data_IF_287574865416
#
_entry.id   IF_287574865416
#
_cell.length_a   1.000
_cell.length_b   1.000
_cell.length_c   1.000
_cell.angle_alpha   90.00
_cell.angle_beta   90.00
_cell.angle_gamma   90.00
#
_symmetry.space_group_name_H-M   'P 1'
#
loop_
_entity.id
_entity.type
_entity.pdbx_description
1 polymer ?
#
# COMPACT_ATOMS: atom_id res chain seq x y z
N UNK A 1 -19.62 13.82 22.80
CA UNK A 1 -18.12 13.35 22.82
C UNK A 1 -16.98 13.68 21.35
N UNK A 2 -15.80 14.69 22.03
CA UNK A 2 -15.29 15.51 21.63
C UNK A 2 -14.14 14.24 20.77
N UNK A 3 -13.36 14.98 20.05
CA UNK A 3 -12.61 13.82 18.74
C UNK A 3 -11.68 13.13 19.29
N UNK A 4 -10.85 13.91 20.65
CA UNK A 4 -9.80 12.74 21.03
C UNK A 4 -10.46 11.57 21.73
N UNK A 5 -11.32 12.06 22.88
CA UNK A 5 -12.14 10.75 23.36
C UNK A 5 -12.91 9.72 22.49
N UNK A 6 -13.04 10.72 20.80
CA UNK A 6 -13.87 9.41 20.45
C UNK A 6 -12.20 8.47 19.49
N UNK A 7 -11.17 8.76 19.08
CA UNK A 7 -10.37 8.21 18.80
C UNK A 7 -9.87 7.15 19.68
N UNK A 8 -9.89 7.72 21.06
CA UNK A 8 -9.72 6.75 22.19
C UNK A 8 -10.36 5.64 22.91
N UNK A 9 -11.74 5.82 22.31
CA UNK A 9 -12.80 4.90 21.96
C UNK A 9 -12.38 3.44 21.13
N UNK A 10 -12.01 4.27 20.07
CA UNK A 10 -11.90 3.52 18.63
C UNK A 10 -10.73 2.64 19.11
N UNK A 11 -9.80 3.37 19.10
CA UNK A 11 -8.30 2.64 19.77
C UNK A 11 -8.93 1.38 20.61
N UNK A 12 -9.41 1.73 21.50
CA UNK A 12 -9.38 0.48 22.88
C UNK A 12 -10.30 -0.80 22.09
N UNK A 13 -11.26 -0.60 21.20
CA UNK A 13 -12.29 -1.19 20.38
C UNK A 13 -11.44 -1.95 19.57
N UNK A 14 -10.56 -1.67 18.84
CA UNK A 14 -9.48 -2.12 17.68
C UNK A 14 -8.75 -2.82 18.37
N UNK A 15 -7.73 -2.81 19.64
CA UNK A 15 -7.26 -3.19 20.26
C UNK A 15 -7.74 -4.58 20.85
N UNK A 16 -9.56 -4.53 21.00
CA UNK A 16 -9.99 -5.91 21.51
C UNK A 16 -10.74 -6.50 20.21
N UNK A 17 -10.54 -6.53 18.84
CA UNK A 17 -10.06 -7.24 17.63
C UNK A 17 -11.77 -6.39 17.14
N UNK A 18 -12.39 -5.53 17.26
CA UNK A 18 -13.59 -4.81 17.33
C UNK A 18 -13.84 -3.85 15.87
N UNK A 19 -14.26 -4.46 14.77
CA UNK A 19 -14.32 -3.46 13.69
C UNK A 19 -14.37 -2.12 13.94
N UNK A 20 -14.25 -1.27 13.32
CA UNK A 20 -14.90 0.22 12.89
C UNK A 20 -16.27 0.01 12.03
N UNK A 21 -16.57 1.23 12.04
CA UNK A 21 -18.06 1.05 11.69
C UNK A 21 -17.66 2.00 10.38
N UNK A 22 -18.64 2.15 9.17
CA UNK A 22 -18.73 2.48 8.00
C UNK A 22 -18.36 4.46 8.55
N UNK A 23 -19.62 4.72 9.65
CA UNK A 23 -19.91 6.20 10.36
C UNK A 23 -18.11 6.80 10.91
N UNK A 24 -18.46 5.90 11.69
CA UNK A 24 -17.06 6.13 12.32
C UNK A 24 -15.74 6.56 11.19
N UNK A 25 -15.67 5.54 10.42
CA UNK A 25 -14.67 5.71 9.62
C UNK A 25 -14.70 7.22 8.77
N UNK A 26 -15.76 7.21 8.48
CA UNK A 26 -16.28 8.51 7.43
C UNK A 26 -16.14 9.83 8.53
N UNK A 27 -16.61 9.76 9.39
CA UNK A 27 -15.97 11.00 10.82
C UNK A 27 -14.43 11.26 10.37
N UNK A 28 -13.61 10.07 10.59
CA UNK A 28 -11.89 10.35 11.08
C UNK A 28 -11.50 10.62 9.61
N UNK A 29 -12.19 10.31 8.60
CA UNK A 29 -12.02 10.82 7.32
C UNK A 29 -11.86 12.63 6.72
N UNK A 30 -13.25 12.65 7.36
CA UNK A 30 -13.79 14.20 7.91
C UNK A 30 -12.67 15.07 8.52
N UNK A 31 -11.29 14.32 9.36
CA UNK A 31 -10.16 15.59 10.21
C UNK A 31 -9.41 16.44 8.89
N UNK A 32 -9.39 17.11 8.95
CA UNK A 32 -8.17 17.94 8.19
C UNK A 32 -6.61 17.24 8.42
N UNK A 33 -6.12 17.27 7.34
CA UNK A 33 -4.92 16.20 7.59
C UNK A 33 -4.07 17.23 8.02
N UNK A 34 -3.77 18.38 8.00
CA UNK A 34 -3.01 18.95 9.07
C UNK A 34 -3.17 19.68 10.75
N UNK A 35 -4.59 19.02 11.20
CA UNK A 35 -4.86 19.29 12.59
C UNK A 35 -4.53 18.04 13.32
N UNK A 36 -4.26 18.96 14.73
CA UNK A 36 -4.13 18.40 15.67
C UNK A 36 -4.93 16.74 15.86
N UNK A 37 -6.08 16.92 15.56
CA UNK A 37 -6.85 15.89 15.54
C UNK A 37 -6.19 14.67 14.39
N UNK A 38 -6.12 15.33 13.52
CA UNK A 38 -5.44 14.03 12.87
C UNK A 38 -4.09 13.45 12.84
N UNK A 39 -2.72 14.48 13.70
CA UNK A 39 -1.85 14.16 14.33
C UNK A 39 -2.28 12.77 15.38
N UNK A 40 -3.37 13.51 16.34
CA UNK A 40 -3.68 12.32 17.07
C UNK A 40 -4.07 10.96 16.64
N UNK A 41 -5.24 10.89 15.65
CA UNK A 41 -5.26 9.50 14.99
C UNK A 41 -4.21 9.57 14.81
N UNK A 42 -2.90 9.88 13.80
CA UNK A 42 -2.11 8.89 13.24
C UNK A 42 -1.45 8.30 15.05
N UNK A 43 -1.35 9.20 15.79
CA UNK A 43 -0.72 8.50 17.00
C UNK A 43 -1.40 7.20 17.30
N UNK A 44 -2.42 6.83 17.70
CA UNK A 44 -3.73 5.88 18.33
C UNK A 44 -3.12 4.83 16.99
N UNK A 45 -3.24 4.99 15.69
CA UNK A 45 -3.22 4.24 15.06
C UNK A 45 -1.77 3.60 15.18
N UNK A 46 -0.58 4.23 15.33
CA UNK A 46 1.05 3.44 15.53
C UNK A 46 0.84 2.61 16.78
N UNK A 47 0.27 3.03 17.85
CA UNK A 47 -0.07 2.47 19.18
C UNK A 47 -0.83 1.19 18.90
N UNK A 48 -1.88 1.04 18.05
CA UNK A 48 -2.50 -0.23 17.72
C UNK A 48 -1.51 -1.22 17.07
N UNK A 49 -1.00 -0.63 15.65
CA UNK A 49 0.32 -1.34 15.33
C UNK A 49 1.51 -1.72 16.25
N UNK A 50 2.07 -1.11 16.53
CA UNK A 50 3.12 -1.49 17.83
C UNK A 50 2.04 -2.71 18.96
N UNK A 51 1.82 -2.63 19.32
CA UNK A 51 0.89 -3.38 20.08
C UNK A 51 0.87 -4.64 19.43
N UNK A 52 -0.10 -4.85 18.04
CA UNK A 52 -0.85 -6.05 17.63
C UNK A 52 0.54 -6.66 17.05
N UNK A 53 1.41 -5.80 16.14
CA UNK A 53 2.43 -6.67 15.09
C UNK A 53 3.59 -5.93 15.71
N UNK A 54 3.85 -5.68 16.82
CA UNK A 54 5.42 -5.24 17.43
C UNK A 54 6.17 -4.10 16.94
N UNK A 55 7.42 -4.29 16.55
CA UNK A 55 8.37 -3.43 15.75
C UNK A 55 8.84 -3.57 14.56
N UNK A 56 7.81 -4.81 14.10
CA UNK A 56 7.87 -5.52 12.61
C UNK A 56 7.39 -4.34 11.77
N UNK A 57 8.77 -3.71 10.53
CA UNK A 57 8.16 -2.99 9.53
C UNK A 57 8.19 -4.12 8.31
N UNK A 58 7.37 -4.17 7.45
CA UNK A 58 7.79 -5.29 6.41
C UNK A 58 7.59 -4.27 5.05
N UNK A 59 9.12 -4.64 4.67
CA UNK A 59 8.39 -3.61 3.09
C UNK A 59 8.78 -4.55 1.80
N UNK A 60 7.49 -4.20 1.36
CA UNK A 60 7.13 -4.74 0.23
C UNK A 60 7.53 -4.49 -1.17
N UNK A 61 8.29 -4.67 -2.30
CA UNK A 61 8.76 -4.30 -3.26
C UNK A 61 8.06 -5.11 -5.02
N UNK A 62 8.20 -4.70 -6.06
CA UNK A 62 7.35 -5.39 -7.00
C UNK A 62 8.74 -4.76 -7.92
N UNK A 63 8.84 -5.53 -8.97
CA UNK A 63 9.86 -5.12 -10.17
C UNK A 63 8.48 -5.41 -11.15
N UNK A 64 8.73 -4.73 -12.19
CA UNK A 64 7.83 -5.10 -13.28
C UNK A 64 9.29 -5.53 -14.73
N UNK A 65 9.03 -6.79 -15.02
CA UNK A 65 9.97 -7.49 -15.66
C UNK A 65 9.97 -7.25 -17.34
N UNK A 66 8.69 -6.54 -17.59
CA UNK A 66 8.27 -6.21 -19.23
C UNK A 66 7.27 -4.93 -18.93
N UNK A 67 7.69 -3.87 -19.70
CA UNK A 67 6.47 -3.18 -20.12
C UNK A 67 5.77 -3.39 -21.77
N UNK A 68 4.73 -4.15 -21.66
CA UNK A 68 4.21 -4.50 -22.89
C UNK A 68 3.24 -3.98 -22.92
N UNK A 69 2.02 -3.87 -24.46
CA UNK A 69 0.47 -3.59 -24.16
C UNK A 69 0.21 -4.70 -23.60
N UNK A 70 -0.84 -4.41 -22.79
CA UNK A 70 -1.88 -5.71 -22.38
C UNK A 70 -2.81 -6.12 -22.84
N UNK A 71 -3.44 -7.47 -23.19
CA UNK A 71 -4.65 -7.68 -23.69
C UNK A 71 -5.33 -7.91 -22.63
N UNK A 72 -5.18 -7.77 -21.67
CA UNK A 72 -6.39 -8.00 -20.39
C UNK A 72 -6.93 -6.71 -20.34
N UNK A 73 -6.44 -5.38 -20.76
CA UNK A 73 -7.37 -4.21 -21.11
C UNK A 73 -8.10 -3.72 -19.80
N UNK A 74 -7.77 -4.22 -18.54
CA UNK A 74 -8.32 -3.76 -17.35
C UNK A 74 -8.89 -2.35 -16.92
N UNK A 75 -9.79 -1.92 -16.61
CA UNK A 75 -9.95 -0.55 -16.73
C UNK A 75 -9.32 0.47 -15.73
N UNK A 76 -8.93 0.21 -14.75
CA UNK A 76 -7.62 0.79 -14.19
C UNK A 76 -6.51 1.28 -14.44
N UNK A 77 -5.72 -0.10 -14.83
CA UNK A 77 -4.72 -0.09 -16.00
C UNK A 77 -3.96 0.49 -16.96
N UNK A 78 -2.61 1.35 -16.79
CA UNK A 78 -2.29 1.70 -18.24
C UNK A 78 -1.37 1.14 -19.18
N UNK A 79 -1.34 -0.05 -18.70
CA UNK A 79 -0.49 -1.26 -19.86
C UNK A 79 -2.21 -1.68 -20.91
N UNK A 80 -2.96 -1.60 -20.50
CA UNK A 80 -4.19 -2.47 -21.48
C UNK A 80 -4.02 -1.75 -23.00
N UNK A 81 -3.73 -2.44 -24.01
CA UNK A 81 -3.79 -1.99 -24.95
C UNK A 81 -4.20 -1.18 -26.17
N UNK A 82 -5.48 -1.28 -25.36
CA UNK A 82 -6.73 -0.05 -25.70
C UNK A 82 -6.79 1.37 -25.72
N UNK A 83 -5.64 1.32 -24.62
CA UNK A 83 -5.39 3.28 -24.30
C UNK A 83 -4.47 3.75 -25.29
N UNK A 84 -3.47 2.28 -25.76
CA UNK A 84 -2.10 3.11 -26.73
C UNK A 84 -1.12 3.68 -26.03
N UNK A 85 -0.85 3.56 -24.84
CA UNK A 85 -0.38 4.34 -24.16
C UNK A 85 1.25 3.91 -23.79
N UNK A 86 1.62 2.54 -24.63
CA UNK A 86 2.58 2.03 -24.24
C UNK A 86 3.18 2.06 -26.01
N UNK A 87 4.06 3.15 -25.94
CA UNK A 87 4.60 3.16 -27.29
C UNK A 87 5.93 2.82 -27.82
N UNK A 88 6.69 2.25 -26.62
CA UNK A 88 8.06 1.74 -26.58
C UNK A 88 7.99 0.48 -26.16
N UNK A 89 7.62 -0.88 -26.04
CA UNK A 89 7.96 -1.79 -25.40
C UNK A 89 8.91 -2.67 -25.09
N UNK A 90 9.27 -2.89 -23.98
CA UNK A 90 10.79 -3.36 -23.36
C UNK A 90 10.55 -4.64 -22.42
N UNK A 91 11.51 -5.39 -22.76
CA UNK A 91 11.71 -6.33 -21.54
C UNK A 91 12.46 -6.19 -20.41
N UNK A 92 12.92 -7.06 -19.32
CA UNK A 92 14.41 -6.29 -18.72
C UNK A 92 14.77 -7.48 -18.72
N UNK A 93 16.43 -8.12 -18.76
CA UNK A 93 17.09 -9.10 -19.16
C UNK A 93 16.95 -10.14 -17.41
N UNK A 94 17.30 -11.55 -17.33
CA UNK A 94 17.38 -11.96 -16.40
C UNK A 94 18.53 -10.94 -15.05
N UNK A 95 19.61 -10.60 -15.68
CA UNK A 95 21.14 -10.30 -14.85
C UNK A 95 19.91 -9.07 -14.36
N UNK A 96 19.41 -8.02 -15.36
CA UNK A 96 18.76 -6.69 -14.42
C UNK A 96 18.05 -6.89 -13.54
N UNK A 97 17.03 -7.98 -13.72
CA UNK A 97 16.16 -8.70 -12.76
C UNK A 97 16.64 -9.05 -11.27
N UNK A 98 17.83 -9.80 -11.66
CA UNK A 98 18.52 -10.61 -10.20
C UNK A 98 18.63 -9.33 -9.83
N UNK A 99 19.43 -8.14 -10.59
CA UNK A 99 20.32 -7.01 -9.61
C UNK A 99 19.53 -6.19 -9.04
N UNK A 100 17.77 -6.20 -9.80
CA UNK A 100 17.21 -5.22 -8.97
C UNK A 100 16.58 -6.29 -7.89
N UNK A 101 16.55 -7.40 -7.42
CA UNK A 101 16.02 -8.32 -6.75
C UNK A 101 17.02 -8.57 -5.26
N UNK A 102 18.35 -8.19 -5.90
CA UNK A 102 18.95 -8.30 -4.66
C UNK A 102 18.90 -7.08 -4.45
N UNK A 103 19.34 -5.90 -4.81
CA UNK A 103 18.90 -4.39 -4.14
C UNK A 103 18.20 -4.28 -3.50
N UNK A 104 16.99 -4.90 -3.96
CA UNK A 104 16.07 -4.45 -2.70
C UNK A 104 15.60 -5.46 -1.32
N UNK A 105 16.27 -6.88 -1.64
CA UNK A 105 16.61 -7.45 -0.53
C UNK A 105 18.03 -6.89 0.48
N UNK A 106 18.67 -6.37 -0.47
CA UNK A 106 19.95 -5.94 0.58
C UNK A 106 19.22 -4.27 1.32
N UNK A 107 18.88 -3.94 0.57
CA UNK A 107 17.89 -2.90 1.39
C UNK A 107 16.61 -2.88 2.80
N UNK A 108 16.89 -4.13 2.92
CA UNK A 108 15.86 -4.92 3.55
C UNK A 108 14.34 -5.38 3.51
N UNK A 109 13.59 -5.74 1.94
CA UNK A 109 12.46 -5.61 2.06
C UNK A 109 12.38 -7.43 1.77
N UNK A 110 11.05 -7.65 2.84
CA UNK A 110 10.77 -8.62 3.00
C UNK A 110 10.10 -9.62 1.62
N UNK A 111 9.64 -8.83 0.88
CA UNK A 111 8.68 -9.83 0.24
C UNK A 111 8.97 -8.42 -1.22
N UNK A 112 9.63 -9.62 -2.47
CA UNK A 112 9.43 -9.20 -3.88
C UNK A 112 8.95 -9.79 -4.72
N UNK A 113 8.04 -9.05 -5.41
CA UNK A 113 7.16 -9.72 -6.25
C UNK A 113 7.40 -8.96 -8.05
N UNK A 114 7.64 -10.17 -8.38
CA UNK A 114 7.82 -9.61 -10.07
C UNK A 114 6.55 -9.87 -10.32
N UNK A 115 6.09 -8.89 -11.98
CA UNK A 115 5.30 -8.47 -12.29
C UNK A 115 5.43 -8.08 -13.70
N UNK A 116 4.42 -8.70 -14.50
CA UNK A 116 4.65 -9.01 -16.14
C UNK A 116 3.13 -8.00 -16.47
N UNK A 117 2.99 -8.04 -17.49
CA UNK A 117 1.88 -8.05 -18.69
C UNK A 117 1.43 -9.18 -19.56
N UNK A 118 0.13 -9.11 -19.58
CA UNK A 118 -0.51 -10.36 -20.76
C UNK A 118 -0.37 -9.58 -22.29
N UNK A 119 0.39 -10.79 -22.88
CA UNK A 119 0.81 -10.36 -24.33
C UNK A 119 0.59 -11.59 -25.36
N UNK A 120 -0.24 -12.50 -24.94
CA UNK A 120 -0.36 -13.50 -25.91
C UNK A 120 -1.17 -12.90 -27.42
#
# INVERSE_FOLDING_TARGET
>A
MDTYSFIDALKNRALRGMPVSRDEVLRLLALAPDSEEAAYLGRAARDIAHIVVGNEGRVWSAIGIDCRPCSMNCGFCAFGEKWGLITEPHEWSDEAIIKAARAFVDEGASWVTLRTTEFY
#
